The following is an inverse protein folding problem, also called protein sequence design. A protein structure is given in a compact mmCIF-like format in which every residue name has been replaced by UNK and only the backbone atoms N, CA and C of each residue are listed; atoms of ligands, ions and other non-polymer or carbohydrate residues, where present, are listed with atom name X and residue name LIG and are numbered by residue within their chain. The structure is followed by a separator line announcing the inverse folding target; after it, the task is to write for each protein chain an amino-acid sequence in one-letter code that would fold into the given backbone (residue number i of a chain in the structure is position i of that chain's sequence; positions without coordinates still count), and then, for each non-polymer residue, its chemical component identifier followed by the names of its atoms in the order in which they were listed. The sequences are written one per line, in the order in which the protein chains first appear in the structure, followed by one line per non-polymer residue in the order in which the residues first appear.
data_IF_461379594946
#
_entry.id   IF_461379594946
#
_cell.length_a   1.000
_cell.length_b   1.000
_cell.length_c   1.000
_cell.angle_alpha   90.00
_cell.angle_beta   90.00
_cell.angle_gamma   90.00
#
_symmetry.space_group_name_H-M   'P 1'
#
loop_
_entity.id
_entity.type
_entity.pdbx_description
1 polymer ?
#
# COMPACT_ATOMS: atom_id res chain seq x y z
N UNK A 1 1.73 -7.93 26.72
CA UNK A 1 1.95 -6.71 25.45
C UNK A 1 3.46 -7.32 24.24
N UNK A 2 3.14 -6.83 23.28
CA UNK A 2 4.27 -6.83 22.48
C UNK A 2 5.10 -6.36 22.75
N UNK A 3 6.29 -6.29 23.19
CA UNK A 3 7.39 -5.90 22.74
C UNK A 3 8.97 -5.89 21.75
N UNK A 4 7.90 -5.14 20.86
CA UNK A 4 8.21 -4.70 19.68
C UNK A 4 8.03 -3.05 19.42
N UNK A 5 9.02 -2.80 18.85
CA UNK A 5 9.16 -1.32 18.20
C UNK A 5 8.21 -0.91 17.08
N UNK A 6 7.34 -0.60 17.22
CA UNK A 6 6.60 0.08 15.60
C UNK A 6 7.45 0.86 15.12
N UNK A 7 7.25 0.97 13.84
CA UNK A 7 7.66 2.20 12.60
C UNK A 7 6.15 2.68 12.02
N UNK A 8 6.06 3.48 11.44
CA UNK A 8 5.81 4.41 10.41
C UNK A 8 4.77 3.81 9.76
N UNK A 9 5.30 2.55 8.93
CA UNK A 9 4.92 1.83 8.17
C UNK A 9 3.48 0.67 8.55
N UNK A 10 3.86 0.27 10.17
CA UNK A 10 2.93 -0.25 10.68
C UNK A 10 1.43 0.59 10.84
N UNK A 11 1.37 1.66 10.58
CA UNK A 11 -0.17 2.91 10.35
C UNK A 11 -0.16 2.90 8.79
N UNK A 12 -0.98 2.19 8.60
CA UNK A 12 -1.70 2.49 6.67
C UNK A 12 -3.15 3.73 6.81
N UNK A 13 -3.35 4.56 6.17
CA UNK A 13 -4.93 4.95 5.92
C UNK A 13 -5.22 4.80 4.56
N UNK A 14 -6.59 5.11 4.85
CA UNK A 14 -7.21 5.17 3.22
C UNK A 14 -6.78 6.43 2.42
N UNK A 15 -6.39 7.19 3.12
CA UNK A 15 -6.06 8.91 2.52
C UNK A 15 -4.20 8.21 1.84
N UNK A 16 -3.57 7.50 2.31
CA UNK A 16 -2.45 7.15 1.90
C UNK A 16 -2.97 6.23 0.69
N UNK A 17 -3.26 5.27 0.86
CA UNK A 17 -3.86 4.36 -0.35
C UNK A 17 -4.52 4.54 -1.56
N UNK A 18 -5.10 6.16 -1.21
CA UNK A 18 -5.99 6.75 -2.34
C UNK A 18 -4.65 7.81 -3.48
N UNK A 19 -4.21 7.97 -2.33
CA UNK A 19 -3.17 9.30 -2.99
C UNK A 19 -2.28 8.01 -3.95
N UNK A 20 -1.84 6.97 -2.83
CA UNK A 20 -0.30 6.14 -4.00
C UNK A 20 -0.93 5.60 -5.24
N UNK A 21 -2.54 5.49 -5.14
CA UNK A 21 -3.15 5.03 -6.77
C UNK A 21 -3.62 6.11 -7.25
N UNK A 22 -3.65 7.01 -7.18
CA UNK A 22 -3.98 8.25 -8.24
C UNK A 22 -3.00 9.00 -8.63
N UNK A 23 -1.40 9.13 -8.24
CA UNK A 23 -0.31 9.38 -8.39
C UNK A 23 0.09 8.23 -9.60
N UNK A 24 0.05 7.38 -9.22
CA UNK A 24 0.18 6.14 -10.22
C UNK A 24 -1.17 6.41 -11.41
N UNK A 25 -2.02 6.32 -11.58
CA UNK A 25 -2.88 6.82 -12.59
C UNK A 25 -2.39 7.86 -13.13
N UNK A 26 -1.72 9.22 -12.99
CA UNK A 26 -1.30 10.08 -13.22
C UNK A 26 -0.04 9.83 -13.71
N UNK A 27 0.67 9.25 -13.38
CA UNK A 27 1.88 8.80 -13.81
C UNK A 27 1.83 7.83 -15.15
N UNK A 28 1.27 7.40 -15.63
CA UNK A 28 0.38 6.33 -16.79
C UNK A 28 0.42 5.18 -16.72
N UNK A 29 0.78 4.41 -15.24
CA UNK A 29 0.73 3.13 -14.58
C UNK A 29 0.19 2.04 -14.78
N UNK A 30 -1.49 2.86 -15.23
CA UNK A 30 -3.02 1.76 -15.78
C UNK A 30 -2.62 2.03 -17.45
N UNK A 31 -1.70 2.54 -17.77
CA UNK A 31 -2.27 2.54 -19.35
C UNK A 31 -3.56 3.61 -20.01
N UNK A 32 -3.83 4.49 -19.12
CA UNK A 32 -5.11 4.85 -19.60
C UNK A 32 -6.09 4.51 -19.49
N UNK A 33 -6.14 2.68 -18.64
CA UNK A 33 -7.08 1.59 -18.01
C UNK A 33 -7.73 2.47 -16.90
N UNK A 34 -9.14 2.31 -16.88
CA UNK A 34 -10.03 2.59 -15.38
C UNK A 34 -9.19 2.61 -14.27
N UNK A 35 -9.01 2.91 -13.47
CA UNK A 35 -8.96 2.71 -11.90
C UNK A 35 -10.06 2.27 -11.09
N UNK A 36 -10.10 1.11 -11.02
CA UNK A 36 -11.36 0.43 -9.72
C UNK A 36 -10.61 0.13 -8.22
N UNK A 37 -12.07 -0.06 -7.57
CA UNK A 37 -11.82 -0.56 -5.88
C UNK A 37 -11.66 -1.86 -6.12
N UNK A 38 -11.86 -2.55 -6.91
CA UNK A 38 -10.97 -3.93 -7.16
C UNK A 38 -10.59 -3.98 -8.59
N UNK A 39 -9.26 -4.20 -9.24
CA UNK A 39 -8.66 -4.84 -8.33
C UNK A 39 -7.57 -3.99 -7.59
N UNK A 40 -7.06 -2.68 -7.91
CA UNK A 40 -6.63 -1.41 -7.32
C UNK A 40 -6.47 -1.07 -6.79
N UNK A 41 -7.11 -0.58 -5.74
CA UNK A 41 -6.82 0.01 -4.64
C UNK A 41 -6.56 -1.43 -3.29
N UNK A 42 -7.61 -2.37 -3.63
CA UNK A 42 -7.36 -3.41 -2.79
C UNK A 42 -6.08 -4.48 -2.98
N UNK A 43 -5.35 -4.30 -4.38
CA UNK A 43 -4.04 -4.29 -4.67
C UNK A 43 -2.96 -4.06 -3.90
N UNK A 44 -3.06 -2.62 -4.17
CA UNK A 44 -2.74 -1.44 -3.54
C UNK A 44 -2.17 -1.98 -1.67
N UNK A 45 -3.47 -2.00 -0.77
CA UNK A 45 -3.75 -2.36 0.21
C UNK A 45 -2.97 -4.21 0.29
N UNK A 46 -3.05 -5.16 -0.12
CA UNK A 46 -1.83 -5.98 -0.38
C UNK A 46 -0.68 -6.34 -0.49
N UNK A 47 -0.29 -5.06 -1.56
CA UNK A 47 1.41 -4.64 -1.48
C UNK A 47 2.00 -4.29 -0.62
N UNK A 48 0.67 -3.27 0.20
CA UNK A 48 1.83 -2.84 0.97
C UNK A 48 1.77 -3.57 2.54
N UNK A 49 0.94 -4.25 3.00
CA UNK A 49 0.89 -5.60 3.54
C UNK A 49 1.89 -6.84 3.75
N UNK A 50 2.34 -6.79 2.00
CA UNK A 50 3.10 -7.69 1.97
C UNK A 50 5.20 -7.20 1.97
N UNK A 51 4.44 -5.74 2.05
CA UNK A 51 6.26 -5.27 2.10
C UNK A 51 6.37 -5.30 3.82
N UNK A 52 5.13 -5.08 4.83
CA UNK A 52 5.96 -5.01 5.92
C UNK A 52 6.11 -6.47 6.55
N UNK A 53 5.40 -7.29 6.01
CA UNK A 53 5.59 -8.99 6.40
C UNK A 53 7.37 -9.05 5.98
N UNK A 54 7.96 -8.82 4.59
CA UNK A 54 9.07 -8.87 4.28
C UNK A 54 10.08 -8.37 5.46
N UNK A 55 9.71 -7.21 5.71
CA UNK A 55 10.90 -6.33 6.78
C UNK A 55 10.74 -6.41 7.91
N UNK A 56 9.59 -7.27 8.60
CA UNK A 56 9.54 -7.88 9.95
C UNK A 56 10.32 -9.13 10.27
N UNK A 57 10.90 -9.70 8.66
CA UNK A 57 11.83 -11.34 8.70
C UNK A 57 13.29 -10.23 9.00
N UNK A 58 13.75 -9.16 8.76
CA UNK A 58 14.85 -8.67 9.07
C UNK A 58 15.29 -8.23 9.88
N UNK A 59 14.93 -8.88 11.09
CA UNK A 59 15.53 -8.82 12.49
C UNK A 59 16.35 -9.91 12.95
#
# INVERSE_FOLDING_TARGET
MLDQNLSQNNFLTAGQIYTDVLERERRGGYLGRDVQMIPHVTGEVKHKLRQLAHTGNDG
#
